data_IF_589633279485
#
_entry.id   IF_589633279485
#
_cell.length_a   1.000
_cell.length_b   1.000
_cell.length_c   1.000
_cell.angle_alpha   90.00
_cell.angle_beta   90.00
_cell.angle_gamma   90.00
#
_symmetry.space_group_name_H-M   'P 1'
#
loop_
_entity.id
_entity.type
_entity.pdbx_description
1 polymer ?
#
# COMPACT_ATOMS: atom_id res chain seq x y z
N UNK A 1 36.84 21.50 25.85
CA UNK A 1 35.97 21.02 26.77
C UNK A 1 34.33 20.74 25.82
N UNK A 2 34.30 20.42 24.80
CA UNK A 2 33.49 19.70 23.88
C UNK A 2 33.15 19.17 22.70
N UNK A 3 33.33 17.81 22.99
CA UNK A 3 33.74 16.59 22.63
C UNK A 3 32.39 15.60 22.78
N UNK A 4 31.21 15.65 23.16
CA UNK A 4 30.41 14.72 23.79
C UNK A 4 29.01 15.20 23.03
N UNK A 5 28.94 16.01 21.74
CA UNK A 5 27.57 16.55 21.24
C UNK A 5 28.22 15.85 19.82
N UNK A 6 28.33 14.83 19.42
CA UNK A 6 28.90 14.32 17.87
C UNK A 6 28.46 12.68 18.55
N UNK A 7 27.66 12.03 18.55
CA UNK A 7 27.26 10.95 18.73
C UNK A 7 25.86 10.42 18.67
N UNK A 8 25.04 11.18 19.00
CA UNK A 8 23.48 10.69 18.19
C UNK A 8 23.10 10.99 16.74
N UNK A 9 24.26 11.26 15.98
CA UNK A 9 23.87 11.11 14.34
C UNK A 9 23.50 9.99 13.72
N UNK A 10 22.38 9.32 14.34
CA UNK A 10 21.79 8.46 13.74
C UNK A 10 20.98 9.36 12.82
N UNK A 11 21.20 8.88 12.14
CA UNK A 11 20.77 9.50 10.35
C UNK A 11 19.04 8.76 9.93
N UNK A 12 18.25 8.88 10.81
CA UNK A 12 16.56 8.86 10.52
C UNK A 12 16.11 9.14 9.61
N UNK A 13 16.39 8.76 8.26
CA UNK A 13 15.66 9.33 6.93
C UNK A 13 14.72 10.02 7.22
N UNK A 14 14.18 11.19 7.17
CA UNK A 14 13.08 11.73 7.70
C UNK A 14 12.16 11.31 7.01
N UNK A 15 10.98 10.59 7.02
CA UNK A 15 10.31 10.20 6.21
C UNK A 15 9.64 11.39 5.30
N UNK A 16 10.17 11.12 4.07
CA UNK A 16 10.18 12.08 2.87
C UNK A 16 8.45 12.56 3.19
N UNK A 17 7.87 13.98 3.85
CA UNK A 17 6.81 14.06 3.29
C UNK A 17 6.68 14.07 1.80
N UNK A 18 5.47 13.23 1.71
CA UNK A 18 5.03 13.00 -0.22
C UNK A 18 4.54 14.32 -0.06
N UNK A 19 5.48 15.25 -0.58
CA UNK A 19 5.00 16.67 -1.11
C UNK A 19 3.60 16.68 -2.13
N UNK A 20 2.82 17.07 -1.82
CA UNK A 20 1.69 18.07 -2.60
C UNK A 20 1.05 16.79 -3.78
N UNK A 21 0.86 15.32 -3.22
CA UNK A 21 0.65 13.87 -4.36
C UNK A 21 -0.87 14.30 -3.10
N UNK A 22 -1.80 14.43 -4.60
CA UNK A 22 -2.86 14.46 -4.07
C UNK A 22 -3.66 13.55 -3.63
N UNK A 23 -3.15 12.29 -2.95
CA UNK A 23 -3.43 10.96 -2.27
C UNK A 23 -3.57 11.31 -0.87
N UNK A 24 -4.96 10.70 -0.83
CA UNK A 24 -5.78 11.10 0.25
C UNK A 24 -5.73 9.40 1.35
N UNK A 25 -5.39 7.93 0.42
CA UNK A 25 -5.30 6.93 1.52
C UNK A 25 -3.24 6.57 0.58
N UNK A 26 -3.03 5.74 1.44
CA UNK A 26 -1.85 4.85 0.77
C UNK A 26 -2.43 3.40 1.66
N UNK A 27 -2.51 2.32 0.83
CA UNK A 27 -2.24 1.43 1.12
C UNK A 27 -1.08 0.49 0.93
N UNK A 28 -1.16 -0.22 1.81
CA UNK A 28 0.10 -0.94 1.89
C UNK A 28 0.07 -2.51 1.85
N UNK A 29 0.78 -3.04 0.61
CA UNK A 29 0.54 -4.66 0.52
C UNK A 29 -0.23 -4.62 -0.65
N UNK A 30 -0.01 -5.14 -1.66
CA UNK A 30 -0.62 -5.48 -3.11
C UNK A 30 -0.80 -6.93 -2.96
N UNK A 31 -1.89 -7.21 -1.87
CA UNK A 31 -2.32 -8.88 -1.98
C UNK A 31 -3.56 -8.55 -1.90
N UNK A 32 -4.24 -9.73 -2.15
CA UNK A 32 -5.87 -9.70 -2.34
C UNK A 32 -6.31 -8.56 -1.41
N UNK A 33 -6.31 -8.59 0.27
CA UNK A 33 -6.90 -7.55 0.78
C UNK A 33 -6.76 -5.82 0.46
N UNK A 34 -5.24 -5.48 0.18
CA UNK A 34 -5.47 -4.17 -0.17
C UNK A 34 -5.54 -3.91 -1.43
N UNK A 35 -5.39 -4.86 -2.78
CA UNK A 35 -5.94 -4.86 -3.82
C UNK A 35 -7.46 -4.50 -4.10
N UNK A 36 -8.16 -5.21 -3.49
CA UNK A 36 -9.87 -5.13 -3.17
C UNK A 36 -10.01 -3.25 -2.36
N UNK A 37 -9.08 -3.20 -1.19
CA UNK A 37 -9.21 -2.15 -0.73
C UNK A 37 -8.94 -1.12 -1.71
N UNK A 38 -7.98 -1.08 -2.18
CA UNK A 38 -7.65 0.25 -3.10
C UNK A 38 -8.69 0.19 -4.24
N UNK A 39 -9.02 -0.97 -4.99
CA UNK A 39 -10.37 -0.93 -6.18
C UNK A 39 -11.61 -0.10 -5.18
N UNK A 40 -11.71 -0.11 -4.09
CA UNK A 40 -13.16 -0.21 -3.58
C UNK A 40 -12.67 1.92 -3.62
N UNK A 41 -11.80 2.12 -2.95
CA UNK A 41 -11.91 3.60 -2.58
C UNK A 41 -11.25 4.34 -3.81
N UNK A 42 -11.10 3.62 -5.02
CA UNK A 42 -10.88 4.22 -6.27
C UNK A 42 -12.16 4.41 -6.46
N UNK A 43 -13.23 3.46 -6.50
CA UNK A 43 -14.51 3.49 -6.87
C UNK A 43 -15.35 4.58 -6.41
N UNK A 44 -15.08 4.82 -4.96
CA UNK A 44 -15.84 5.91 -4.19
C UNK A 44 -14.90 7.35 -4.90
N UNK A 45 -14.26 7.38 -5.16
CA UNK A 45 -13.09 8.78 -5.94
C UNK A 45 -12.40 9.14 -5.38
N UNK A 46 -11.75 8.25 -4.32
CA UNK A 46 -10.59 8.32 -3.39
C UNK A 46 -9.35 8.03 -3.89
N UNK A 47 -8.58 9.34 -3.88
CA UNK A 47 -7.20 8.92 -4.27
C UNK A 47 -6.47 8.20 -3.55
N UNK A 48 -5.68 7.04 -3.98
CA UNK A 48 -5.08 6.56 -3.34
C UNK A 48 -4.01 5.76 -4.28
N UNK A 49 -2.75 4.92 -3.30
CA UNK A 49 -1.48 5.17 -3.82
C UNK A 49 -1.63 3.43 -3.11
N UNK A 50 -1.13 2.37 -3.80
CA UNK A 50 -0.70 1.11 -3.01
C UNK A 50 0.77 0.65 -3.23
N UNK A 51 1.59 0.05 -2.44
CA UNK A 51 2.53 -0.20 -2.38
C UNK A 51 3.39 -1.46 -1.52
N UNK A 52 3.90 -2.31 -2.53
CA UNK A 52 3.91 -3.82 -2.59
C UNK A 52 5.94 -3.97 -1.70
N UNK A 53 6.43 -4.67 -1.34
CA UNK A 53 7.87 -5.10 -1.37
C UNK A 53 7.78 -5.90 -2.41
N UNK A 54 7.06 -6.61 -3.04
CA UNK A 54 7.57 -7.52 -4.26
C UNK A 54 7.92 -6.23 -5.17
N UNK A 55 8.87 -6.69 -6.13
CA UNK A 55 8.67 -5.72 -7.44
C UNK A 55 8.05 -5.94 -8.77
N UNK A 56 7.37 -6.87 -8.39
CA UNK A 56 6.45 -7.50 -9.37
C UNK A 56 5.69 -8.48 -8.86
N UNK A 57 4.49 -8.58 -9.58
CA UNK A 57 3.41 -10.13 -9.16
C UNK A 57 3.78 -11.23 -9.56
N UNK A 58 3.42 -11.81 -8.36
CA UNK A 58 3.59 -13.48 -8.99
C UNK A 58 2.79 -14.01 -9.78
N UNK A 59 3.26 -15.05 -10.67
CA UNK A 59 2.69 -16.05 -11.39
C UNK A 59 1.79 -17.02 -10.91
N UNK A 60 2.20 -17.13 -9.45
CA UNK A 60 1.26 -18.16 -8.72
C UNK A 60 0.04 -17.63 -8.10
N UNK A 61 -1.15 -18.56 -8.14
CA UNK A 61 -2.05 -18.35 -7.00
C UNK A 61 -1.82 -19.07 -5.96
N UNK A 62 -2.64 -18.81 -4.77
CA UNK A 62 -2.07 -18.98 -3.45
C UNK A 62 -3.46 -19.13 -3.18
N UNK A 63 -4.53 -18.65 -3.84
CA UNK A 63 -5.96 -18.80 -3.72
C UNK A 63 -6.71 -19.97 -3.99
N UNK A 64 -7.39 -20.92 -2.80
CA UNK A 64 -7.57 -22.41 -3.79
C UNK A 64 -8.76 -22.74 -3.69
N UNK A 65 -9.84 -21.47 -3.45
CA UNK A 65 -10.92 -21.67 -3.71
C UNK A 65 -11.56 -19.72 -3.18
N UNK A 66 -12.75 -19.85 -4.27
CA UNK A 66 -13.06 -18.17 -4.01
C UNK A 66 -14.59 -18.87 -3.87
N UNK A 67 -15.69 -17.99 -2.82
CA UNK A 67 -17.08 -18.11 -2.15
C UNK A 67 -17.75 -17.66 -4.06
N UNK A 68 -19.11 -18.19 -4.19
CA UNK A 68 -19.79 -17.11 -4.52
C UNK A 68 -19.63 -15.82 -3.98
N UNK A 69 -20.35 -15.62 -2.95
CA UNK A 69 -20.30 -13.79 -2.81
C UNK A 69 -18.88 -12.78 -2.95
N UNK A 70 -17.75 -14.10 -3.01
CA UNK A 70 -16.27 -13.18 -3.37
C UNK A 70 -16.36 -13.25 -4.48
N UNK A 71 -16.96 -14.24 -5.90
CA UNK A 71 -16.67 -13.49 -7.18
C UNK A 71 -18.38 -12.79 -7.32
N UNK A 72 -18.87 -12.27 -6.30
CA UNK A 72 -20.20 -11.43 -6.89
C UNK A 72 -19.55 -10.11 -6.24
N UNK A 73 -18.62 -9.99 -5.25
CA UNK A 73 -18.10 -8.62 -4.67
C UNK A 73 -16.52 -8.23 -6.42
N UNK A 74 -15.69 -9.40 -6.65
CA UNK A 74 -14.81 -9.31 -7.93
C UNK A 74 -15.12 -8.37 -9.15
N UNK A 75 -16.70 -8.87 -9.36
CA UNK A 75 -17.55 -8.71 -10.80
C UNK A 75 -18.19 -7.21 -10.58
N UNK A 76 -18.13 -6.91 -9.29
CA UNK A 76 -18.53 -5.46 -8.69
C UNK A 76 -17.70 -4.74 -9.37
N UNK A 77 -16.09 -5.19 -8.68
CA UNK A 77 -15.45 -4.24 -8.82
C UNK A 77 -14.21 -3.85 -10.08
N UNK A 78 -14.79 -5.16 -11.04
CA UNK A 78 -14.17 -4.93 -12.41
C UNK A 78 -14.88 -3.71 -13.04
#
# INVERSE_FOLDING_TARGET
>A
MRAFQALHSHTLTQPRRYGAMDTKVLVVGAGPVGLTMAAELARYGVSVRIVDKAATRTDKSKALVLWSRTLELLERAA
#
